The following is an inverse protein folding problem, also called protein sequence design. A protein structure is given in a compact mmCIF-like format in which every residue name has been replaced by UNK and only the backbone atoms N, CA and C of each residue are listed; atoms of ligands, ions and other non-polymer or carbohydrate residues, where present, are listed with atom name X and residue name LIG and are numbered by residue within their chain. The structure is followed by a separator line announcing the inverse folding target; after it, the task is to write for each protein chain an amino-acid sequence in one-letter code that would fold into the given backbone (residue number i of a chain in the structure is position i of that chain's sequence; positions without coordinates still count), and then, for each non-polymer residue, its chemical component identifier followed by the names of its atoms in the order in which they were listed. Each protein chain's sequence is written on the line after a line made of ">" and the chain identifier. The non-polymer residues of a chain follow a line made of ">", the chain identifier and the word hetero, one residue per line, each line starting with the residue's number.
data_IF_577430307140
#
_entry.id   IF_577430307140
#
_cell.length_a   1.000
_cell.length_b   1.000
_cell.length_c   1.000
_cell.angle_alpha   90.00
_cell.angle_beta   90.00
_cell.angle_gamma   90.00
#
_symmetry.space_group_name_H-M   'P 1'
#
loop_
_entity.id
_entity.type
_entity.pdbx_description
1 polymer ?
#
# COMPACT_ATOMS: atom_id res chain seq x y z
N UNK A 1 15.25 12.55 -11.27
CA UNK A 1 14.69 12.53 -10.46
C UNK A 1 14.52 11.77 -9.09
N UNK A 2 14.59 12.25 -7.91
CA UNK A 2 14.67 11.37 -6.65
C UNK A 2 13.84 10.36 -6.61
N UNK A 3 14.40 9.48 -6.28
CA UNK A 3 13.23 8.35 -6.02
C UNK A 3 13.76 7.62 -5.10
N UNK A 4 12.73 5.98 -4.44
CA UNK A 4 13.59 5.44 -3.51
C UNK A 4 14.07 4.29 -4.09
N UNK A 5 15.25 3.81 -3.73
CA UNK A 5 15.90 2.38 -4.02
C UNK A 5 14.92 1.27 -4.32
N UNK A 6 15.54 1.18 -5.95
CA UNK A 6 14.56 -0.04 -6.20
C UNK A 6 14.39 -1.44 -5.30
N UNK A 7 15.67 -1.85 -4.26
CA UNK A 7 15.77 -3.13 -3.69
C UNK A 7 14.85 -2.42 -2.38
N UNK A 8 15.19 -1.71 -1.58
CA UNK A 8 14.26 -0.93 -0.56
C UNK A 8 12.63 -0.54 -0.66
N UNK A 9 12.01 -0.20 -2.18
CA UNK A 9 10.97 -0.13 -2.86
C UNK A 9 10.46 -1.25 -2.54
N UNK A 10 10.56 -2.01 -3.09
CA UNK A 10 10.51 -4.38 -3.21
C UNK A 10 10.64 -4.32 -2.18
N UNK A 11 10.92 -4.24 -1.04
CA UNK A 11 10.95 -4.51 0.53
C UNK A 11 9.41 -4.08 1.28
N UNK A 12 9.37 -2.51 0.69
CA UNK A 12 8.24 -1.67 1.30
C UNK A 12 7.06 -2.62 0.90
N UNK A 13 6.98 -2.92 -0.93
CA UNK A 13 5.84 -3.08 -1.32
C UNK A 13 5.60 -4.73 -0.85
N UNK A 14 6.10 -5.57 -0.71
CA UNK A 14 6.36 -6.82 -0.31
C UNK A 14 6.15 -6.94 1.37
N UNK A 15 6.20 -6.21 2.13
CA UNK A 15 5.88 -5.79 3.58
C UNK A 15 4.52 -5.32 3.08
N UNK A 16 4.32 -3.98 2.57
CA UNK A 16 2.40 -3.63 2.58
C UNK A 16 1.46 -4.72 1.93
N UNK A 17 2.43 -5.69 0.44
CA UNK A 17 0.99 -6.42 -0.25
C UNK A 17 0.91 -7.80 1.09
N UNK A 18 1.89 -7.95 1.96
CA UNK A 18 0.95 -9.04 2.80
C UNK A 18 0.47 -8.91 4.03
N UNK A 19 0.87 -7.79 4.85
CA UNK A 19 -0.62 -7.37 5.63
C UNK A 19 -1.01 -7.14 5.07
N UNK A 20 -1.47 -6.59 3.88
CA UNK A 20 -2.96 -6.26 3.75
C UNK A 20 -3.80 -7.74 2.96
N UNK A 21 -2.74 -8.60 2.44
CA UNK A 21 -3.38 -9.97 2.41
C UNK A 21 -3.88 -10.58 3.40
N UNK A 22 -2.93 -10.22 4.84
CA UNK A 22 -3.45 -10.97 5.94
C UNK A 22 -4.87 -10.50 6.89
N UNK A 23 -5.63 -9.15 6.35
CA UNK A 23 -6.69 -8.42 6.58
C UNK A 23 -7.68 -9.28 5.80
N UNK A 24 -7.41 -9.93 4.67
CA UNK A 24 -8.58 -10.39 3.74
C UNK A 24 -9.18 -11.52 4.39
N UNK A 25 -10.23 -12.29 3.86
CA UNK A 25 -11.32 -13.06 4.26
C UNK A 25 -10.79 -14.19 2.97
N UNK A 26 -11.20 -15.49 3.01
CA UNK A 26 -10.85 -16.70 2.03
C UNK A 26 -12.06 -16.18 0.83
N UNK A 27 -12.84 -15.86 0.79
CA UNK A 27 -14.15 -15.39 0.24
C UNK A 27 -13.68 -14.24 -0.96
N UNK A 28 -12.64 -13.30 -0.62
CA UNK A 28 -12.16 -12.28 -0.98
C UNK A 28 -11.44 -12.47 -2.45
N UNK A 29 -11.54 -11.77 -3.48
CA UNK A 29 -10.79 -11.71 -4.79
C UNK A 29 -10.45 -10.59 -5.36
N UNK A 30 -10.24 -9.49 -4.81
CA UNK A 30 -9.95 -8.37 -4.86
C UNK A 30 -9.39 -6.88 -3.53
N UNK A 31 -8.55 -6.50 -3.78
CA UNK A 31 -8.50 -5.69 -2.25
C UNK A 31 -8.25 -4.27 -2.66
N UNK A 32 -7.95 -2.89 -2.65
CA UNK A 32 -7.71 -2.11 -3.01
C UNK A 32 -7.05 -1.07 -1.53
N UNK A 33 -5.98 -0.69 -1.43
CA UNK A 33 -5.30 0.10 -0.03
C UNK A 33 -4.57 1.31 -0.96
N UNK A 34 -5.42 2.36 -0.13
CA UNK A 34 -5.53 3.50 -0.50
C UNK A 34 -4.01 4.49 0.32
N UNK A 35 -3.27 4.94 0.21
CA UNK A 35 -2.48 5.42 1.02
C UNK A 35 -2.60 7.59 0.41
N UNK A 36 -3.06 8.22 1.42
CA UNK A 36 -2.62 9.61 1.34
C UNK A 36 -2.04 10.03 2.26
N UNK A 37 -0.82 11.17 1.89
CA UNK A 37 -0.50 12.06 2.91
C UNK A 37 -0.72 13.34 2.60
N UNK A 38 -1.48 13.63 3.87
CA UNK A 38 -2.09 14.88 3.92
C UNK A 38 -1.65 15.66 5.54
N UNK A 39 -1.14 16.88 5.32
CA UNK A 39 -0.45 17.85 5.83
C UNK A 39 0.56 17.05 6.90
N UNK A 40 1.45 15.94 6.49
CA UNK A 40 2.45 15.15 7.43
C UNK A 40 1.48 13.92 7.93
N UNK A 41 0.20 13.88 7.78
CA UNK A 41 -0.02 12.41 8.18
C UNK A 41 -0.49 11.61 7.37
N UNK A 42 -0.31 10.18 7.49
CA UNK A 42 -0.86 9.03 6.38
C UNK A 42 -1.98 9.12 6.82
N UNK A 43 -2.85 8.97 6.24
CA UNK A 43 -4.00 8.06 5.91
C UNK A 43 -4.48 6.57 5.20
N UNK A 44 -4.64 5.94 5.55
CA UNK A 44 -4.80 4.25 5.20
C UNK A 44 -6.24 4.27 5.27
N UNK A 45 -6.61 3.26 4.04
CA UNK A 45 -8.28 2.90 3.62
C UNK A 45 -7.70 1.68 3.22
N UNK A 46 -8.27 0.57 3.13
CA UNK A 46 -8.26 -0.96 2.88
C UNK A 46 -9.61 -0.76 2.34
N UNK A 47 -10.05 -1.55 1.50
CA UNK A 47 -11.57 -2.11 0.71
C UNK A 47 -11.61 -3.34 -0.02
N UNK A 48 -12.21 -4.13 -0.10
CA UNK A 48 -12.43 -5.29 -0.30
C UNK A 48 -13.27 -5.66 -1.53
N UNK A 49 -13.98 -6.97 -2.15
CA UNK A 49 -14.86 -6.81 -3.33
C UNK A 49 -16.41 -7.09 -2.05
N UNK A 50 -16.13 -7.19 -1.18
CA UNK A 50 -16.83 -7.45 -0.03
C UNK A 50 -17.17 -6.70 1.00
N UNK A 51 -16.48 -5.96 1.61
CA UNK A 51 -16.07 -5.22 2.40
C UNK A 51 -15.56 -3.36 2.19
N UNK A 52 -16.12 -2.66 2.53
CA UNK A 52 -16.36 -1.13 2.02
C UNK A 52 -15.57 -0.49 3.11
N UNK A 53 -14.75 -0.74 4.06
CA UNK A 53 -14.07 -0.81 4.85
C UNK A 53 -13.51 -1.51 5.62
N UNK A 54 -12.09 -1.92 5.44
CA UNK A 54 -11.20 -3.04 6.41
C UNK A 54 -10.07 -2.07 7.65
N UNK A 55 -10.51 -2.15 8.78
CA UNK A 55 -9.93 -1.52 9.99
C UNK A 55 -7.98 -1.61 9.44
N UNK A 56 -7.25 -1.14 9.22
CA UNK A 56 -6.03 -1.21 9.14
C UNK A 56 -5.43 -2.04 10.29
N UNK A 57 -4.64 -2.55 10.29
CA UNK A 57 -3.62 -3.46 11.53
C UNK A 57 -2.79 -2.47 12.02
N UNK A 58 -1.97 -2.54 13.21
CA UNK A 58 -0.89 -1.47 13.58
C UNK A 58 0.35 -1.79 12.73
N UNK A 59 0.50 -2.95 11.82
CA UNK A 59 1.55 -3.73 11.58
C UNK A 59 1.62 -2.88 9.58
N UNK A 60 0.31 -2.71 9.68
CA UNK A 60 -0.01 -2.44 8.02
C UNK A 60 0.40 -0.77 8.44
N UNK A 61 0.04 -0.13 9.00
CA UNK A 61 -0.03 1.41 9.57
C UNK A 61 1.45 1.72 9.26
N UNK A 62 2.13 0.73 10.34
CA UNK A 62 3.89 0.77 10.31
C UNK A 62 4.98 0.94 8.74
N UNK A 63 4.17 -0.23 8.25
CA UNK A 63 4.41 -0.58 6.79
C UNK A 63 4.44 1.05 5.78
N UNK A 64 3.45 1.26 6.41
CA UNK A 64 2.76 2.57 5.22
C UNK A 64 3.67 3.63 5.43
N UNK A 65 4.03 3.60 6.74
CA UNK A 65 4.80 4.75 7.69
C UNK A 65 6.19 4.61 7.27
N UNK A 66 6.65 3.53 6.86
CA UNK A 66 8.26 3.43 6.13
C UNK A 66 8.16 3.80 5.15
N UNK A 67 6.75 3.61 4.61
CA UNK A 67 6.99 3.76 2.85
C UNK A 67 6.67 5.65 2.88
N UNK A 68 6.49 5.81 3.64
CA UNK A 68 6.34 7.76 3.46
C UNK A 68 7.13 8.36 3.90
N UNK A 69 8.20 7.55 5.15
CA UNK A 69 9.25 7.86 5.59
C UNK A 69 10.65 8.02 4.25
N UNK A 70 10.65 6.58 3.72
CA UNK A 70 11.55 6.55 2.55
C UNK A 70 11.36 7.27 1.85
N UNK A 71 10.20 7.52 1.04
CA UNK A 71 10.34 8.94 -0.05
C UNK A 71 10.51 10.67 0.38
N UNK A 72 10.08 10.23 1.87
CA UNK A 72 10.38 11.65 2.52
C UNK A 72 12.20 12.24 2.54
N UNK A 73 12.98 11.05 2.63
CA UNK A 73 14.24 11.29 2.81
C UNK A 73 14.55 11.14 1.39
N UNK A 74 14.38 10.55 0.31
CA UNK A 74 14.49 11.17 -0.61
C UNK A 74 14.09 11.97 -1.68
N UNK A 75 13.70 13.01 -0.84
CA UNK A 75 13.01 13.65 -1.45
C UNK A 75 11.86 13.83 -2.70
N UNK A 76 11.44 12.64 -3.01
CA UNK A 76 10.73 12.42 -3.82
C UNK A 76 9.24 13.07 -4.28
N UNK A 77 8.51 14.20 -3.28
CA UNK A 77 7.30 14.46 -3.43
C UNK A 77 5.92 13.94 -3.20
N UNK A 78 6.77 12.34 -2.44
CA UNK A 78 5.29 11.50 -2.18
C UNK A 78 3.46 12.04 -1.62
N UNK A 79 2.91 12.04 -2.28
CA UNK A 79 1.58 12.47 -2.26
C UNK A 79 0.95 11.33 -1.12
N UNK A 80 0.59 10.10 -2.23
CA UNK A 80 0.08 9.27 -1.92
C UNK A 80 0.42 7.79 -3.07
N UNK A 81 -0.07 6.33 -2.72
CA UNK A 81 -0.42 5.44 -3.57
C UNK A 81 -1.57 4.86 -3.12
N UNK A 82 -1.73 4.39 -4.28
CA UNK A 82 -3.04 3.16 -4.50
C UNK A 82 -2.35 2.01 -4.70
N UNK A 83 -2.58 0.54 -4.03
CA UNK A 83 -2.22 -0.48 -3.84
C UNK A 83 -3.49 -1.46 -4.61
N UNK A 84 -3.76 -2.17 -5.62
CA UNK A 84 -4.69 -2.76 -5.92
C UNK A 84 -4.54 -4.23 -5.92
N UNK A 85 -4.68 -5.27 -5.89
CA UNK A 85 -5.11 -6.46 -5.48
C UNK A 85 -5.46 -7.64 -5.94
N UNK A 86 -5.64 -8.59 -7.07
CA UNK A 86 -6.12 -9.23 -7.50
C UNK A 86 -6.14 -11.23 -7.26
N UNK A 87 -7.13 -11.85 -6.89
CA UNK A 87 -6.52 -13.01 -6.87
C UNK A 87 -7.06 -13.81 -8.39
N UNK A 88 -6.08 -14.59 -9.05
CA UNK A 88 -5.96 -15.19 -10.70
C UNK A 88 -6.78 -16.49 -9.99
N UNK A 89 -7.44 -17.03 -11.03
CA UNK A 89 -7.83 -18.46 -10.73
C UNK A 89 -7.08 -19.55 -10.56
N UNK A 90 -5.71 -18.91 -10.37
CA UNK A 90 -4.68 -19.96 -9.78
C UNK A 90 -4.52 -19.86 -8.35
N UNK A 91 -5.58 -19.36 -7.78
CA UNK A 91 -5.25 -18.46 -6.64
C UNK A 91 -3.81 -17.80 -5.91
N UNK A 92 -3.41 -17.56 -6.68
CA UNK A 92 -2.06 -16.37 -6.69
C UNK A 92 -2.96 -15.34 -6.64
N UNK A 93 -2.40 -14.35 -5.94
CA UNK A 93 -2.54 -12.87 -5.71
C UNK A 93 -1.01 -11.58 -6.79
N UNK A 94 -1.60 -10.72 -7.46
CA UNK A 94 -1.33 -10.06 -8.52
C UNK A 94 -1.40 -9.10 -7.12
N UNK A 95 -0.06 -7.74 -7.50
CA UNK A 95 -0.36 -6.81 -6.97
C UNK A 95 0.08 -5.74 -7.98
N UNK A 96 -0.28 -4.15 -7.66
CA UNK A 96 -0.09 -3.26 -8.48
C UNK A 96 -0.16 -2.12 -7.75
N UNK A 97 0.88 -1.33 -8.03
CA UNK A 97 0.99 -0.03 -7.20
C UNK A 97 1.46 1.13 -7.79
N UNK A 98 0.25 2.55 -7.81
CA UNK A 98 0.61 3.49 -8.13
C UNK A 98 0.58 4.43 -7.40
N UNK A 99 1.65 5.47 -7.58
CA UNK A 99 1.96 6.41 -6.90
C UNK A 99 1.88 8.43 -7.31
N UNK A 100 1.66 8.67 -6.53
CA UNK A 100 1.58 9.70 -6.58
C UNK A 100 2.36 10.26 -5.75
N UNK A 101 2.70 11.85 -6.76
CA UNK A 101 3.76 12.59 -6.60
C UNK A 101 3.21 14.27 -6.49
N UNK A 102 3.45 15.23 -5.54
CA UNK A 102 3.49 17.17 -5.57
C UNK A 102 4.06 17.15 -6.48
N UNK A 103 4.03 17.78 -7.52
CA UNK A 103 4.91 18.52 -8.82
C UNK A 103 5.44 20.09 -8.28
#
# INVERSE_FOLDING_TARGET
>A
MASVPLDEQKVLDTTIGRTVLQELYEDENSAELTVELVQGRVRVRVTSDTRTMIMPSDELLQAVGQLAAAHEREGTGFSGAVYRYQKQPSGRWSMEGDFSYAG
#
